data_IF_610370518941
#
_entry.id   IF_610370518941
#
_cell.length_a   1.000
_cell.length_b   1.000
_cell.length_c   1.000
_cell.angle_alpha   90.00
_cell.angle_beta   90.00
_cell.angle_gamma   90.00
#
_symmetry.space_group_name_H-M   'P 1'
#
loop_
_entity.id
_entity.type
_entity.pdbx_description
1 polymer ?
#
# COMPACT_ATOMS: atom_id res chain seq x y z
N UNK A 1 -13.65 10.38 -8.86
CA UNK A 1 -12.31 10.72 -8.03
C UNK A 1 -12.34 11.80 -7.22
N UNK A 2 -12.01 11.86 -5.75
CA UNK A 2 -12.10 13.16 -4.83
C UNK A 2 -10.65 13.76 -5.59
N UNK A 3 -10.34 15.20 -5.40
CA UNK A 3 -9.30 16.10 -6.11
C UNK A 3 -8.15 14.98 -5.18
N UNK A 4 -7.16 14.46 -5.59
CA UNK A 4 -5.66 14.39 -5.24
C UNK A 4 -5.72 13.09 -4.39
N UNK A 5 -6.57 12.31 -5.14
CA UNK A 5 -6.62 10.80 -4.90
C UNK A 5 -6.26 10.08 -6.11
N UNK A 6 -5.32 9.51 -6.38
CA UNK A 6 -5.03 8.64 -7.95
C UNK A 6 -5.45 7.26 -8.33
N UNK A 7 -5.94 6.83 -7.43
CA UNK A 7 -6.84 5.57 -6.92
C UNK A 7 -7.64 5.49 -6.12
N UNK A 8 -8.70 4.60 -5.63
CA UNK A 8 -9.50 4.48 -4.62
C UNK A 8 -9.89 2.67 -4.67
N UNK A 9 -9.66 2.51 -3.57
CA UNK A 9 -10.93 1.07 -3.56
C UNK A 9 -11.64 0.46 -2.60
N UNK A 10 -12.63 -0.29 -2.68
CA UNK A 10 -13.97 0.15 -2.51
C UNK A 10 -14.33 -1.80 -2.62
N UNK A 11 -13.81 -2.57 -1.93
CA UNK A 11 -14.07 -3.75 -1.55
C UNK A 11 -13.35 -4.14 -2.69
N UNK A 12 -13.44 -5.06 -3.20
CA UNK A 12 -13.10 -5.54 -4.83
C UNK A 12 -12.67 -4.73 -5.92
N UNK A 13 -13.11 -3.18 -5.90
CA UNK A 13 -13.21 -2.57 -7.10
C UNK A 13 -12.12 -1.92 -6.28
N UNK A 14 -10.91 -2.16 -7.58
CA UNK A 14 -10.30 -0.90 -7.65
C UNK A 14 -10.41 0.11 -8.73
N UNK A 15 -10.74 1.43 -8.57
CA UNK A 15 -10.88 2.60 -9.37
C UNK A 15 -9.87 3.06 -9.44
N UNK A 16 -9.01 3.38 -10.47
CA UNK A 16 -7.71 4.33 -10.78
C UNK A 16 -8.39 5.01 -11.87
N UNK A 17 -7.18 6.29 -11.82
CA UNK A 17 -7.53 7.24 -12.85
C UNK A 17 -6.56 6.74 -14.41
N UNK A 18 -7.17 7.12 -15.50
CA UNK A 18 -6.47 6.62 -16.52
C UNK A 18 -5.14 7.04 -16.70
N UNK A 19 -4.75 7.82 -16.20
CA UNK A 19 -3.55 8.08 -16.67
C UNK A 19 -2.16 7.88 -15.77
N UNK A 20 -2.99 6.88 -14.73
CA UNK A 20 -2.13 6.17 -13.82
C UNK A 20 -1.85 4.21 -13.81
N UNK A 21 -3.16 4.23 -15.20
CA UNK A 21 -2.99 2.87 -15.47
C UNK A 21 -2.28 1.95 -15.63
N UNK A 22 -1.10 2.68 -16.43
CA UNK A 22 0.07 2.32 -16.29
C UNK A 22 1.55 1.56 -15.10
N UNK A 23 0.53 2.46 -14.06
CA UNK A 23 1.53 2.61 -12.70
C UNK A 23 1.61 1.17 -12.13
N UNK A 24 2.65 0.37 -11.98
CA UNK A 24 2.30 -1.12 -12.10
C UNK A 24 2.71 -0.63 -10.16
N UNK A 25 3.20 0.23 -9.50
CA UNK A 25 3.46 0.49 -8.23
C UNK A 25 2.51 1.00 -7.70
N UNK A 26 1.42 1.47 -8.06
CA UNK A 26 0.07 1.81 -7.90
C UNK A 26 -1.11 0.59 -7.53
N UNK A 27 -1.09 -0.01 -9.24
CA UNK A 27 -1.59 -0.93 -8.81
C UNK A 27 -1.15 -2.28 -8.11
N UNK A 28 -0.16 -2.85 -7.62
CA UNK A 28 0.10 -3.84 -6.60
C UNK A 28 -0.09 -2.93 -5.39
N UNK A 29 -0.08 -1.66 -4.91
CA UNK A 29 -0.37 -1.09 -3.92
C UNK A 29 -2.12 -1.49 -3.47
N UNK A 30 -2.76 -0.92 -4.68
CA UNK A 30 -4.12 -1.26 -4.41
C UNK A 30 -4.73 -2.52 -4.52
N UNK A 31 -3.94 -3.62 -4.52
CA UNK A 31 -4.09 -5.13 -4.27
C UNK A 31 -3.73 -5.73 -3.28
N UNK A 32 -2.86 -4.93 -3.01
CA UNK A 32 -2.73 -5.01 -1.04
C UNK A 32 -4.26 -4.64 -0.45
N UNK A 33 -5.14 -3.70 -0.80
CA UNK A 33 -5.91 -3.22 -0.10
C UNK A 33 -7.28 -4.02 -0.59
N UNK A 34 -7.08 -4.61 -1.64
CA UNK A 34 -8.25 -5.53 -1.92
C UNK A 34 -7.94 -7.10 -0.82
N UNK A 35 -6.76 -7.40 -0.93
CA UNK A 35 -6.43 -8.36 0.37
C UNK A 35 -6.54 -8.16 1.83
N UNK A 36 -5.96 -7.07 2.16
CA UNK A 36 -6.37 -6.58 3.17
C UNK A 36 -8.17 -6.65 3.99
N UNK A 37 -8.95 -5.65 2.34
CA UNK A 37 -10.17 -5.92 2.88
C UNK A 37 -10.81 -7.14 2.56
N UNK A 38 -10.52 -8.05 2.01
CA UNK A 38 -10.88 -9.32 2.34
C UNK A 38 -10.41 -9.99 3.32
N UNK A 39 -9.17 -10.02 4.22
CA UNK A 39 -9.16 -10.50 5.59
C UNK A 39 -9.54 -9.64 6.64
N UNK A 40 -9.76 -8.53 6.31
CA UNK A 40 -10.40 -8.22 7.80
C UNK A 40 -12.27 -7.69 7.43
N UNK A 41 -12.50 -7.71 5.90
CA UNK A 41 -13.95 -7.37 6.16
C UNK A 41 -14.39 -5.74 5.69
N UNK A 42 -15.26 -5.39 5.37
CA UNK A 42 -15.36 -3.84 5.05
C UNK A 42 -15.48 -3.21 6.58
N UNK A 43 -15.98 -3.42 7.80
CA UNK A 43 -15.89 -2.81 8.44
C UNK A 43 -14.49 -3.28 9.18
N UNK A 44 -13.95 -3.82 9.53
CA UNK A 44 -12.92 -4.15 9.93
C UNK A 44 -11.31 -3.58 9.28
N UNK A 45 -11.83 -3.37 8.06
CA UNK A 45 -10.38 -2.30 7.24
C UNK A 45 -10.82 -1.15 7.83
N UNK A 46 -11.92 -0.58 8.00
CA UNK A 46 -12.50 1.14 8.21
C UNK A 46 -12.19 1.17 9.65
N UNK A 47 -12.54 0.61 10.77
CA UNK A 47 -12.33 0.86 12.08
C UNK A 47 -10.90 0.80 11.97
N UNK A 48 -9.98 -0.02 11.67
CA UNK A 48 -8.78 0.42 11.56
C UNK A 48 -7.74 1.15 10.95
N UNK A 49 -8.16 1.59 9.58
CA UNK A 49 -8.14 2.77 8.40
C UNK A 49 -8.49 4.11 9.56
N UNK A 50 -9.43 4.47 9.76
CA UNK A 50 -9.77 5.74 10.52
C UNK A 50 -9.28 5.71 11.91
N UNK A 51 -9.40 4.67 12.35
CA UNK A 51 -8.79 4.71 13.76
C UNK A 51 -7.30 5.19 13.99
N UNK A 52 -6.32 4.37 13.06
CA UNK A 52 -4.98 5.03 13.43
C UNK A 52 -4.60 6.25 12.65
N UNK A 53 -5.59 6.57 11.40
CA UNK A 53 -5.85 8.16 11.11
C UNK A 53 -6.69 9.16 12.18
N UNK A 54 -7.11 8.91 12.67
CA UNK A 54 -7.74 9.53 13.77
C UNK A 54 -6.92 9.64 15.03
N UNK A 55 -6.10 8.61 15.36
CA UNK A 55 -4.81 8.58 16.85
C UNK A 55 -3.88 9.31 16.22
N UNK A 56 -3.62 9.46 14.83
CA UNK A 56 -2.66 9.98 14.56
C UNK A 56 -2.68 11.94 14.39
N UNK A 57 -4.15 11.89 13.86
CA UNK A 57 -4.39 13.38 13.61
C UNK A 57 -4.64 13.94 15.26
N UNK A 58 -4.96 13.26 16.20
CA UNK A 58 -5.38 13.41 17.79
C UNK A 58 -4.10 13.88 18.48
N UNK A 59 -2.77 13.17 17.83
CA UNK A 59 -1.62 13.35 18.18
C UNK A 59 -1.10 14.36 17.58
N UNK A 60 -1.37 15.27 16.67
CA UNK A 60 -1.10 16.62 16.36
C UNK A 60 -0.62 16.38 14.92
N UNK A 61 -0.45 14.92 14.08
CA UNK A 61 0.23 14.80 13.05
C UNK A 61 -0.18 15.37 11.71
N UNK A 62 0.15 16.18 10.83
CA UNK A 62 -0.68 17.06 9.45
C UNK A 62 -1.63 15.54 9.07
N UNK A 63 -2.15 16.19 7.84
CA UNK A 63 -2.97 15.04 7.21
C UNK A 63 -2.02 14.21 6.44
N UNK A 64 -1.27 14.52 5.54
CA UNK A 64 -0.14 13.79 5.13
C UNK A 64 1.05 12.79 5.94
N UNK A 65 0.94 13.03 7.08
CA UNK A 65 1.61 12.55 8.31
C UNK A 65 1.39 11.26 8.89
N UNK A 66 -0.25 11.90 9.20
CA UNK A 66 -1.18 10.88 9.81
C UNK A 66 -1.77 9.73 8.74
N UNK A 67 -1.49 9.97 7.52
CA UNK A 67 -2.23 9.16 6.04
C UNK A 67 -0.76 8.13 6.12
N UNK A 68 0.44 8.38 6.29
CA UNK A 68 1.77 7.77 5.84
C UNK A 68 1.74 6.67 6.79
N UNK A 69 1.60 7.11 7.91
CA UNK A 69 1.38 6.31 9.33
C UNK A 69 0.41 5.56 9.21
N UNK A 70 -0.40 5.23 8.64
CA UNK A 70 -1.37 4.48 8.95
C UNK A 70 -1.12 2.68 8.88
N UNK A 71 -1.23 1.93 9.67
CA UNK A 71 -0.41 0.74 9.30
C UNK A 71 -0.68 -0.23 7.89
N UNK A 72 -2.32 -0.20 7.40
CA UNK A 72 -2.82 -0.77 6.02
C UNK A 72 -2.02 -0.14 5.31
N UNK A 73 -1.88 1.54 5.25
CA UNK A 73 -0.84 2.23 3.88
C UNK A 73 0.83 1.94 3.98
N UNK A 74 1.39 1.28 5.10
CA UNK A 74 2.76 1.11 5.17
C UNK A 74 2.35 -0.68 4.49
N UNK A 75 1.69 -1.08 5.35
CA UNK A 75 1.97 -2.73 4.75
C UNK A 75 1.52 -2.68 2.66
N UNK A 76 0.75 -1.71 2.63
CA UNK A 76 0.41 -1.99 0.91
C UNK A 76 1.64 -1.32 0.26
N UNK A 77 2.83 -0.42 0.73
CA UNK A 77 3.53 0.31 0.29
C UNK A 77 4.77 -0.75 0.11
N UNK A 78 4.88 -1.12 1.71
CA UNK A 78 6.14 -2.10 1.43
C UNK A 78 6.29 -3.49 0.83
N UNK A 79 4.67 -4.27 0.43
CA UNK A 79 4.40 -5.34 0.02
C UNK A 79 4.56 -4.95 -1.26
N UNK A 80 4.15 -3.83 -1.76
CA UNK A 80 4.27 -3.10 -3.64
C UNK A 80 5.61 -3.47 -4.10
N UNK A 81 5.97 -2.70 -3.58
CA UNK A 81 7.75 -2.37 -3.18
C UNK A 81 8.68 -3.45 -3.10
N UNK A 82 7.99 -5.00 -2.65
CA UNK A 82 8.87 -6.27 -2.62
C UNK A 82 8.66 -7.07 -3.76
N UNK A 83 7.27 -6.86 -3.78
CA UNK A 83 6.65 -7.31 -5.52
C UNK A 83 7.46 -6.82 -6.47
N UNK A 84 7.78 -5.63 -6.70
CA UNK A 84 8.80 -5.16 -7.60
C UNK A 84 9.98 -5.03 -7.69
N UNK A 85 10.46 -6.18 -6.37
CA UNK A 85 12.08 -5.61 -6.40
C UNK A 85 12.28 -7.05 -7.46
N UNK A 86 12.97 -7.08 -8.03
CA UNK A 86 14.03 -8.02 -8.62
C UNK A 86 14.05 -9.38 -8.45
N UNK A 87 14.39 -10.79 -8.59
CA UNK A 87 14.08 -11.74 -7.41
C UNK A 87 16.03 -11.83 -7.24
N UNK A 88 16.20 -12.01 -5.86
CA UNK A 88 17.32 -11.90 -5.47
C UNK A 88 18.37 -12.71 -6.26
N UNK A 89 18.88 -12.57 -7.20
CA UNK A 89 19.73 -13.55 -7.96
C UNK A 89 21.29 -13.46 -6.51
N UNK A 90 21.73 -14.51 -6.04
CA UNK A 90 22.85 -14.50 -5.88
C UNK A 90 24.15 -14.14 -6.69
N UNK A 91 24.82 -13.64 -5.91
CA UNK A 91 25.84 -13.35 -6.60
C UNK A 91 26.88 -14.20 -6.62
N UNK A 92 27.45 -14.73 -7.95
CA UNK A 92 27.88 -16.31 -7.96
C UNK A 92 28.93 -16.07 -7.11
N UNK A 93 29.10 -17.23 -6.37
CA UNK A 93 29.96 -17.27 -5.65
C UNK A 93 31.73 -17.24 -6.41
N UNK A 94 32.34 -16.04 -6.03
CA UNK A 94 33.66 -16.17 -6.53
C UNK A 94 34.65 -17.11 -6.17
N UNK A 95 35.21 -17.74 -7.72
CA UNK A 95 35.62 -18.85 -7.12
C UNK A 95 36.89 -18.98 -5.94
N UNK A 96 36.71 -19.71 -5.44
CA UNK A 96 37.94 -19.96 -4.28
C UNK A 96 38.82 -20.23 -4.88
N UNK A 97 39.40 -19.31 -4.27
CA UNK A 97 41.07 -18.92 -4.87
C UNK A 97 41.52 -20.44 -4.23
N UNK A 98 42.48 -21.34 -5.51
CA UNK A 98 42.98 -22.68 -5.33
C UNK A 98 44.47 -22.38 -4.23
#
# INVERSE_FOLDING_TARGET
MPPGADAITLGSLIIVRQRCAGDRLLLEHERVHVRQWRRHGVVGFLVRYLGAYLRARLNGHSHGNAYLRIPLEVEAEWTARRGMAPPYEPLAEAPADG
#
